data_IF_938020927322
#
_entry.id   IF_938020927322
#
_cell.length_a   1.000
_cell.length_b   1.000
_cell.length_c   1.000
_cell.angle_alpha   90.00
_cell.angle_beta   90.00
_cell.angle_gamma   90.00
#
_symmetry.space_group_name_H-M   'P 1'
#
loop_
_entity.id
_entity.type
_entity.pdbx_description
1 polymer ?
#
# COMPACT_ATOMS: atom_id res chain seq x y z
N UNK A 1 11.91 1.42 -13.38
CA UNK A 1 13.36 1.99 -12.50
C UNK A 1 12.49 2.77 -11.10
N UNK A 2 13.06 2.35 -9.96
CA UNK A 2 12.60 2.32 -8.66
C UNK A 2 13.69 2.85 -7.88
N UNK A 3 14.18 3.63 -7.14
CA UNK A 3 15.81 3.89 -7.26
C UNK A 3 15.19 4.51 -5.49
N UNK A 4 15.42 3.82 -4.54
CA UNK A 4 15.61 4.33 -2.63
C UNK A 4 16.86 4.33 -1.99
N UNK A 5 16.64 5.36 -0.91
CA UNK A 5 18.09 4.54 0.45
C UNK A 5 18.14 3.39 -0.03
N UNK A 6 19.46 2.84 1.03
CA UNK A 6 19.86 1.67 1.22
C UNK A 6 18.94 0.80 2.20
N UNK A 7 18.89 1.70 3.19
CA UNK A 7 17.42 0.70 4.70
C UNK A 7 16.36 0.23 3.55
N UNK A 8 15.81 1.26 2.53
CA UNK A 8 14.60 0.22 2.13
C UNK A 8 14.90 -0.89 1.05
N UNK A 9 16.34 -1.08 0.42
CA UNK A 9 16.59 -2.65 0.27
C UNK A 9 16.97 -3.39 1.18
N UNK A 10 17.18 -3.13 2.11
CA UNK A 10 17.55 -3.42 2.99
C UNK A 10 16.58 -4.38 3.77
N UNK A 11 15.27 -3.47 3.67
CA UNK A 11 14.25 -4.18 4.40
C UNK A 11 13.32 -4.70 3.55
N UNK A 12 13.50 -4.66 1.76
CA UNK A 12 12.60 -5.31 1.47
C UNK A 12 12.99 -6.45 -0.14
N UNK A 13 13.48 -6.78 0.80
CA UNK A 13 14.56 -8.10 0.38
C UNK A 13 14.46 -8.91 -0.73
N UNK A 14 12.73 -9.64 -0.68
CA UNK A 14 12.47 -10.46 -1.95
C UNK A 14 12.06 -9.86 -3.41
N UNK A 15 12.66 -10.26 -4.01
CA UNK A 15 13.01 -9.61 -5.40
C UNK A 15 12.09 -10.19 -6.56
N UNK A 16 11.93 -11.94 -6.19
CA UNK A 16 10.48 -12.49 -7.10
C UNK A 16 10.10 -13.33 -6.21
N UNK A 17 8.79 -12.49 -5.08
CA UNK A 17 8.07 -13.26 -4.19
C UNK A 17 6.86 -14.34 -4.82
N UNK A 18 7.10 -15.35 -4.43
CA UNK A 18 5.95 -16.59 -4.83
C UNK A 18 4.49 -16.50 -3.19
N UNK A 19 4.77 -15.94 -2.39
CA UNK A 19 3.73 -16.16 -1.47
C UNK A 19 3.44 -14.80 -0.74
N UNK A 20 2.90 -14.82 0.04
CA UNK A 20 1.65 -13.28 0.25
C UNK A 20 3.10 -12.42 1.38
N UNK A 21 3.76 -13.54 2.30
CA UNK A 21 4.82 -12.70 3.18
C UNK A 21 6.02 -12.28 2.19
N UNK A 22 6.66 -12.68 1.21
CA UNK A 22 7.12 -12.16 0.24
C UNK A 22 6.84 -10.92 -0.34
N UNK A 23 5.51 -11.47 -0.95
CA UNK A 23 5.22 -9.71 -1.66
C UNK A 23 5.11 -8.32 -0.38
N UNK A 24 4.72 -8.61 0.31
CA UNK A 24 4.78 -7.43 1.34
C UNK A 24 6.33 -6.94 1.41
N UNK A 25 7.18 -7.83 1.77
CA UNK A 25 8.41 -7.62 1.60
C UNK A 25 9.65 -7.45 0.17
N UNK A 26 8.71 -6.46 -0.85
CA UNK A 26 8.94 -6.63 -2.36
C UNK A 26 8.76 -5.67 -2.98
N UNK A 27 9.51 -4.73 -3.34
CA UNK A 27 9.45 -2.97 -4.39
C UNK A 27 8.72 -3.40 -5.22
N UNK A 28 9.42 -4.27 -5.84
CA UNK A 28 9.34 -4.76 -7.19
C UNK A 28 7.64 -5.54 -7.34
N UNK A 29 7.42 -6.31 -6.56
CA UNK A 29 5.82 -6.87 -6.66
C UNK A 29 5.09 -5.41 -6.48
N UNK A 30 5.08 -4.82 -5.51
CA UNK A 30 4.31 -3.22 -5.39
C UNK A 30 4.25 -2.80 -6.34
N UNK A 31 5.11 -2.32 -7.14
CA UNK A 31 5.35 -1.61 -8.51
C UNK A 31 4.41 -2.77 -9.41
N UNK A 32 4.82 -3.27 -9.65
CA UNK A 32 4.45 -4.41 -10.43
C UNK A 32 2.85 -4.33 -9.89
N UNK A 33 1.92 -4.82 -8.88
CA UNK A 33 0.41 -5.07 -9.06
C UNK A 33 -0.22 -3.50 -8.87
N UNK A 34 0.53 -2.62 -8.58
CA UNK A 34 -0.18 -1.13 -8.88
C UNK A 34 -0.17 -0.94 -10.43
N UNK A 35 1.09 -1.24 -11.25
CA UNK A 35 0.78 -0.99 -12.92
C UNK A 35 -0.46 -2.04 -13.25
N UNK A 36 -0.26 -3.02 -12.82
CA UNK A 36 -1.61 -3.71 -13.67
C UNK A 36 -2.62 -3.87 -13.39
N UNK A 37 -2.85 -3.48 -11.41
CA UNK A 37 -4.21 -3.28 -11.20
C UNK A 37 -4.69 -1.88 -11.05
N UNK A 38 -3.83 -1.26 -10.37
CA UNK A 38 -4.28 0.49 -9.80
C UNK A 38 -3.96 0.33 -8.27
N UNK A 39 -3.91 -0.90 -7.60
CA UNK A 39 -4.70 -0.71 -6.74
C UNK A 39 -3.23 -1.96 -5.71
N UNK A 40 -3.18 -1.68 -4.39
CA UNK A 40 -2.58 -2.37 -3.66
C UNK A 40 -2.92 -2.48 -2.37
N UNK A 41 -3.95 -3.35 -1.99
CA UNK A 41 -4.67 -3.67 -0.80
C UNK A 41 -4.33 -5.15 -0.24
N UNK A 42 -5.25 -5.59 0.46
CA UNK A 42 -4.90 -6.92 1.04
C UNK A 42 -5.47 -8.38 0.12
N UNK A 43 -6.35 -7.80 -1.06
CA UNK A 43 -6.89 -8.98 -2.23
C UNK A 43 -5.19 -9.02 -3.05
N UNK A 44 -4.80 -8.24 -2.86
CA UNK A 44 -3.75 -8.05 -4.20
C UNK A 44 -2.34 -8.73 -3.80
N UNK A 45 -2.28 -8.71 -2.40
CA UNK A 45 -1.04 -9.42 -1.55
C UNK A 45 -1.57 -10.93 -1.48
N UNK A 46 -2.53 -11.78 -1.71
CA UNK A 46 -3.04 -13.13 -2.03
C UNK A 46 -1.87 -13.82 -2.79
N UNK A 47 -1.41 -14.90 -2.45
CA UNK A 47 -0.56 -16.00 -3.01
C UNK A 47 -1.35 -16.19 -4.94
N UNK A 48 -2.85 -16.40 -4.61
CA UNK A 48 -3.51 -16.02 -5.57
C UNK A 48 -2.80 -15.72 -6.75
N UNK A 49 -3.11 -14.21 -6.04
CA UNK A 49 -2.40 -13.06 -7.41
C UNK A 49 -1.56 -12.66 -7.45
N UNK A 50 -0.80 -13.16 -6.49
CA UNK A 50 0.94 -13.02 -6.96
C UNK A 50 1.63 -13.91 -7.75
N UNK A 51 0.96 -15.21 -8.72
CA UNK A 51 1.56 -16.12 -9.23
C UNK A 51 0.71 -15.94 -10.26
N UNK A 52 -0.09 -15.05 -10.48
CA UNK A 52 -0.67 -14.72 -12.33
C UNK A 52 0.62 -14.44 -12.97
N UNK A 53 0.43 -14.56 -14.02
CA UNK A 53 1.47 -14.30 -15.44
C UNK A 53 1.19 -12.66 -15.29
N UNK A 54 0.30 -12.18 -15.33
CA UNK A 54 0.43 -10.69 -16.20
C UNK A 54 1.41 -9.66 -14.68
N UNK A 55 1.29 -10.10 -13.19
CA UNK A 55 1.95 -9.55 -12.22
C UNK A 55 3.26 -10.35 -12.45
N UNK A 56 3.49 -11.09 -12.88
CA UNK A 56 5.06 -12.19 -12.58
C UNK A 56 5.57 -11.87 -13.95
N UNK A 57 5.10 -11.30 -15.05
CA UNK A 57 5.71 -10.75 -15.74
C UNK A 57 6.05 -9.33 -15.84
N UNK A 58 5.28 -8.69 -15.44
CA UNK A 58 5.48 -7.00 -15.09
C UNK A 58 6.85 -6.74 -13.89
N UNK A 59 6.74 -7.92 -12.66
CA UNK A 59 7.36 -7.59 -12.01
C UNK A 59 9.34 -7.95 -12.25
N UNK A 60 9.34 -8.70 -13.76
CA UNK A 60 10.77 -9.08 -14.14
C UNK A 60 10.74 -7.49 -14.87
N UNK A 61 10.00 -6.94 -15.18
CA UNK A 61 10.35 -5.42 -15.85
C UNK A 61 10.94 -4.08 -14.93
N UNK A 62 10.60 -4.25 -13.53
CA UNK A 62 10.99 -3.43 -12.41
C UNK A 62 12.32 -3.36 -12.09
N UNK A 63 13.14 -2.19 -12.22
CA UNK A 63 14.18 -2.66 -11.22
C UNK A 63 14.30 -1.72 -10.37
N UNK A 64 15.54 -2.36 -9.12
CA UNK A 64 15.02 -2.05 -8.10
C UNK A 64 16.04 -1.52 -7.32
N UNK A 65 16.91 -0.22 -7.10
CA UNK A 65 18.16 -0.03 -6.88
C UNK A 65 18.52 0.96 -6.42
N UNK A 66 19.28 1.12 -5.41
CA UNK A 66 20.35 2.51 -4.60
C UNK A 66 20.61 3.44 -5.82
N UNK A 67 19.46 4.77 -4.96
CA UNK A 67 19.55 5.92 -5.79
C UNK A 67 20.31 7.10 -4.70
N UNK A 68 21.53 7.66 -5.66
CA UNK A 68 22.62 8.33 -4.44
C UNK A 68 21.47 9.64 -4.23
N UNK A 69 20.33 10.34 -4.86
CA UNK A 69 19.51 11.66 -4.72
C UNK A 69 18.80 10.88 -3.36
N UNK A 70 17.67 9.70 -2.96
CA UNK A 70 17.21 9.29 -2.19
C UNK A 70 18.17 8.83 -1.03
N UNK A 71 19.85 8.26 -1.56
CA UNK A 71 20.36 8.31 -0.49
C UNK A 71 20.88 9.73 0.49
N UNK A 72 21.62 10.87 -0.46
CA UNK A 72 21.36 11.66 0.10
C UNK A 72 20.67 12.34 0.67
N UNK A 73 19.06 12.22 0.51
CA UNK A 73 18.12 12.77 1.44
C UNK A 73 17.79 12.44 2.96
N UNK A 74 18.59 11.11 3.43
CA UNK A 74 18.64 10.67 4.43
C UNK A 74 17.65 10.10 4.64
N UNK A 75 17.45 9.90 6.16
CA UNK A 75 16.52 8.63 6.53
C UNK A 75 15.22 9.09 7.14
N UNK A 76 15.12 10.36 7.72
CA UNK A 76 13.87 11.23 7.82
C UNK A 76 12.89 11.01 6.54
N UNK A 77 13.15 10.93 5.54
CA UNK A 77 12.76 10.30 4.70
C UNK A 77 12.46 8.78 3.72
N UNK A 78 11.17 8.79 3.44
CA UNK A 78 11.50 7.32 2.58
C UNK A 78 11.50 7.96 1.13
N UNK A 79 12.68 8.35 0.76
CA UNK A 79 12.82 8.70 -0.65
C UNK A 79 12.42 7.48 -1.75
N UNK A 80 11.86 7.96 -2.56
CA UNK A 80 11.29 6.99 -3.70
C UNK A 80 11.41 7.52 -4.78
N UNK A 81 12.23 7.29 -5.87
CA UNK A 81 12.59 7.64 -7.10
C UNK A 81 11.69 6.83 -8.44
N UNK A 82 10.91 7.17 -8.54
CA UNK A 82 10.14 6.29 -9.87
C UNK A 82 10.15 6.96 -11.74
N UNK A 83 11.12 5.89 -12.11
CA UNK A 83 10.55 6.40 -14.26
C UNK A 83 9.98 5.17 -14.35
N UNK A 84 9.39 5.69 -15.28
CA UNK A 84 8.25 4.73 -15.86
C UNK A 84 8.41 4.87 -17.44
N UNK A 85 9.28 3.68 -18.11
CA UNK A 85 9.24 3.98 -19.69
C UNK A 85 8.40 2.98 -20.45
N UNK A 86 7.60 4.06 -21.04
CA UNK A 86 6.69 3.81 -21.97
C UNK A 86 7.00 3.24 -23.21
N UNK A 87 6.34 2.29 -23.91
CA UNK A 87 6.37 1.91 -25.35
C UNK A 87 6.65 2.86 -26.19
N UNK A 88 6.59 3.96 -26.35
CA UNK A 88 6.31 4.76 -27.41
C UNK A 88 7.92 5.71 -26.79
N UNK A 89 8.38 5.33 -26.07
CA UNK A 89 9.72 6.45 -25.79
C UNK A 89 9.53 7.15 -25.00
N UNK A 90 8.56 7.34 -24.29
CA UNK A 90 8.20 8.79 -23.42
C UNK A 90 8.62 7.89 -22.08
N UNK A 91 9.10 9.38 -20.71
CA UNK A 91 9.59 8.48 -19.77
C UNK A 91 8.76 9.94 -18.41
N UNK A 92 7.78 8.97 -17.96
CA UNK A 92 7.11 9.78 -16.44
C UNK A 92 7.98 9.39 -15.55
N UNK A 93 8.49 10.48 -14.95
CA UNK A 93 8.92 10.76 -13.77
C UNK A 93 8.21 11.18 -12.45
N UNK A 94 8.69 10.63 -11.34
CA UNK A 94 8.08 11.04 -9.84
C UNK A 94 9.08 10.60 -8.99
N UNK A 95 8.42 11.49 -8.01
CA UNK A 95 9.37 11.67 -6.38
C UNK A 95 8.14 11.06 -5.38
N UNK A 96 8.48 10.70 -4.29
CA UNK A 96 7.76 10.50 -2.95
C UNK A 96 9.03 10.52 -1.59
N UNK A 97 8.43 11.42 -1.03
CA UNK A 97 9.57 11.65 0.44
C UNK A 97 8.57 11.15 1.47
N UNK A 98 7.74 10.91 1.53
CA UNK A 98 6.63 10.24 2.57
C UNK A 98 5.51 9.41 2.36
N UNK A 99 5.50 8.35 3.20
CA UNK A 99 4.12 7.64 2.75
C UNK A 99 2.72 8.07 3.14
N UNK A 100 1.91 8.25 2.88
CA UNK A 100 0.22 8.51 2.90
C UNK A 100 0.15 7.76 4.19
N UNK A 101 -0.59 8.53 5.69
CA UNK A 101 -0.80 8.62 7.17
C UNK A 101 0.52 8.75 7.74
N UNK A 102 1.39 9.45 7.29
CA UNK A 102 2.83 9.93 7.92
C UNK A 102 2.05 11.27 8.54
N UNK A 103 2.93 11.27 9.47
CA UNK A 103 2.71 13.27 10.23
C UNK A 103 2.42 14.45 9.09
N UNK A 104 3.88 13.64 7.57
CA UNK A 104 3.36 15.13 6.95
C UNK A 104 2.53 14.80 5.71
N UNK A 105 2.07 14.00 5.41
CA UNK A 105 1.00 13.42 4.98
C UNK A 105 0.03 12.89 5.39
N UNK A 106 -0.89 13.55 5.91
CA UNK A 106 -1.89 12.44 7.34
C UNK A 106 -3.29 12.15 6.59
N UNK A 107 -3.84 11.24 6.48
CA UNK A 107 -4.61 10.44 6.04
C UNK A 107 -5.85 11.54 6.25
N UNK A 108 -6.84 11.87 5.66
CA UNK A 108 -8.18 12.20 6.21
C UNK A 108 -9.28 11.25 6.89
N UNK A 109 -10.25 11.63 7.78
CA UNK A 109 -11.09 10.65 8.56
C UNK A 109 -11.85 10.13 6.88
N UNK A 110 -12.46 10.51 5.65
CA UNK A 110 -12.76 9.56 4.47
C UNK A 110 -12.04 8.36 4.10
N UNK A 111 -10.69 8.93 4.06
CA UNK A 111 -8.99 7.87 3.35
C UNK A 111 -9.04 6.64 4.45
N UNK A 112 -8.87 6.74 6.07
CA UNK A 112 -9.38 5.74 6.72
C UNK A 112 -10.31 4.80 6.69
N UNK A 113 -11.88 5.83 6.73
CA UNK A 113 -12.81 4.85 6.24
C UNK A 113 -12.72 4.09 5.36
N UNK A 114 -12.22 4.12 3.92
CA UNK A 114 -12.15 4.03 2.57
C UNK A 114 -10.93 2.57 2.98
N UNK A 115 -9.99 2.71 3.37
CA UNK A 115 -9.16 1.59 4.28
C UNK A 115 -9.96 0.46 5.03
N UNK A 116 -10.65 0.93 6.12
CA UNK A 116 -11.55 0.54 6.87
C UNK A 116 -12.82 -0.47 6.10
N UNK A 117 -13.11 0.00 5.21
CA UNK A 117 -14.23 -0.77 4.49
C UNK A 117 -13.25 -1.72 3.24
N UNK A 118 -12.37 -1.47 3.18
CA UNK A 118 -11.51 -2.62 2.51
C UNK A 118 -11.39 -3.81 3.38
N UNK A 119 -10.93 -3.42 4.40
CA UNK A 119 -10.28 -4.41 5.52
C UNK A 119 -11.47 -5.18 5.72
N UNK A 120 -12.81 -4.70 5.75
CA UNK A 120 -14.37 -5.54 6.11
C UNK A 120 -15.03 -6.11 5.01
N UNK A 121 -14.56 -5.95 3.90
CA UNK A 121 -14.96 -6.56 2.47
C UNK A 121 -13.70 -7.80 2.40
N UNK A 122 -12.80 -7.40 2.73
CA UNK A 122 -11.61 -8.88 2.33
C UNK A 122 -12.14 -10.01 3.59
N UNK A 123 -12.71 -9.34 5.25
CA UNK A 123 -13.50 -9.95 6.11
C UNK A 123 -14.38 -10.87 6.08
N UNK A 124 -15.09 -10.01 4.97
CA UNK A 124 -16.40 -10.40 4.52
C UNK A 124 -17.60 -10.03 5.17
N UNK A 125 -17.19 -9.19 6.33
CA UNK A 125 -18.51 -8.18 6.89
C UNK A 125 -19.14 -7.61 6.27
N UNK A 126 -20.62 -7.45 6.71
CA UNK A 126 -21.75 -7.22 6.11
C UNK A 126 -21.38 -4.91 5.96
N UNK A 127 -21.68 -4.92 4.83
CA UNK A 127 -21.20 -3.24 4.58
C UNK A 127 -22.21 -2.62 5.56
N UNK A 128 -23.42 -2.91 5.90
CA UNK A 128 -23.89 -2.18 6.73
C UNK A 128 -23.86 -1.94 7.73
N UNK A 129 -23.25 -3.03 8.44
CA UNK A 129 -22.39 -3.11 9.72
C UNK A 129 -20.93 -2.20 9.38
N UNK A 130 -20.45 -2.53 8.64
CA UNK A 130 -19.44 -1.51 8.28
C UNK A 130 -19.54 -0.24 8.54
N UNK A 131 -20.54 0.18 7.65
CA UNK A 131 -21.10 2.03 7.33
C UNK A 131 -21.36 2.21 9.07
N UNK A 132 -21.90 1.52 9.70
CA UNK A 132 -22.31 1.80 10.91
C UNK A 132 -21.20 1.95 12.26
N UNK A 133 -20.17 1.65 11.90
CA UNK A 133 -19.00 1.45 12.76
C UNK A 133 -18.58 2.40 12.17
N UNK A 134 -18.26 3.00 11.25
CA UNK A 134 -17.62 4.37 9.95
C UNK A 134 -18.37 5.75 10.55
N UNK A 135 -20.11 5.51 11.17
CA UNK A 135 -20.28 6.73 11.55
C UNK A 135 -20.28 6.67 13.08
N UNK A 136 -20.00 5.43 13.85
CA UNK A 136 -20.06 5.58 15.40
C UNK A 136 -18.83 6.26 15.45
N UNK A 137 -17.96 5.79 14.71
CA UNK A 137 -16.36 6.51 15.27
C UNK A 137 -16.31 7.48 14.81
N UNK A 138 -17.00 8.30 13.68
CA UNK A 138 -17.06 9.59 13.31
C UNK A 138 -17.46 11.03 14.31
N UNK A 139 -18.38 9.91 15.37
CA UNK A 139 -19.25 10.74 16.49
C UNK A 139 -18.46 10.42 17.82
N UNK A 140 -17.51 9.63 17.50
CA UNK A 140 -17.11 8.96 18.80
C UNK A 140 -17.35 9.89 20.45
N UNK A 141 -16.47 11.20 20.26
CA UNK A 141 -16.80 12.26 21.17
C UNK A 141 -17.83 12.72 21.98
N UNK A 142 -19.03 11.91 20.73
CA UNK A 142 -20.29 12.37 21.59
C UNK A 142 -21.16 11.53 22.00
N UNK A 143 -20.36 10.65 22.24
CA UNK A 143 -21.01 8.94 22.47
C UNK A 143 -20.88 8.66 23.87
N UNK A 144 -22.21 8.90 24.80
CA UNK A 144 -22.37 8.79 25.89
C UNK A 144 -21.89 7.48 26.83
N UNK A 145 -22.07 5.93 25.64
CA UNK A 145 -21.56 4.63 25.88
C UNK A 145 -20.91 4.21 24.76
N UNK A 146 -19.78 3.97 25.36
CA UNK A 146 -18.80 3.14 23.97
C UNK A 146 -18.92 1.43 23.88
N UNK A 147 -20.07 0.92 25.04
CA UNK A 147 -20.40 -0.17 24.70
C UNK A 147 -21.35 -0.44 23.22
N UNK A 148 -22.21 0.47 23.02
CA UNK A 148 -22.13 0.16 22.23
C UNK A 148 -21.55 0.12 20.38
N UNK A 149 -20.43 0.78 20.60
CA UNK A 149 -19.60 0.89 19.33
C UNK A 149 -18.90 -1.26 19.97
N UNK A 150 -18.14 -1.31 20.85
CA UNK A 150 -18.08 -2.74 21.05
C UNK A 150 -18.78 -4.07 20.53
N UNK A 151 -20.38 -3.30 20.89
CA UNK A 151 -21.19 -4.55 20.32
C UNK A 151 -21.22 -4.43 18.64
N UNK A 152 -21.06 -3.31 18.24
CA UNK A 152 -21.16 -3.14 16.95
C UNK A 152 -19.22 -3.93 16.54
N UNK A 153 -18.13 -3.90 16.72
CA UNK A 153 -17.35 -4.70 16.96
C UNK A 153 -17.42 -6.08 17.14
N UNK A 154 -18.20 -6.67 18.20
CA UNK A 154 -18.52 -8.13 18.13
C UNK A 154 -18.70 -8.54 16.73
N UNK A 155 -18.29 -10.38 16.81
CA UNK A 155 -18.90 -10.58 15.68
C UNK A 155 -20.41 -11.55 15.93
#
# INVERSE_FOLDING_TARGET
DVGTNHNMQNALIHHRPTNEFQAKFSMEYSMAILLVQRRAYIPEYQDKRINKPDVQNMLRKINFYKNKIAEAAGYDKMTTIIDIHLKNGKKISGRGDFGKGSPMIPMTYDEVADKFMGCCEFAKWPAKKAKAIIETVKNLEKMKDISKLSKLLSK
#
